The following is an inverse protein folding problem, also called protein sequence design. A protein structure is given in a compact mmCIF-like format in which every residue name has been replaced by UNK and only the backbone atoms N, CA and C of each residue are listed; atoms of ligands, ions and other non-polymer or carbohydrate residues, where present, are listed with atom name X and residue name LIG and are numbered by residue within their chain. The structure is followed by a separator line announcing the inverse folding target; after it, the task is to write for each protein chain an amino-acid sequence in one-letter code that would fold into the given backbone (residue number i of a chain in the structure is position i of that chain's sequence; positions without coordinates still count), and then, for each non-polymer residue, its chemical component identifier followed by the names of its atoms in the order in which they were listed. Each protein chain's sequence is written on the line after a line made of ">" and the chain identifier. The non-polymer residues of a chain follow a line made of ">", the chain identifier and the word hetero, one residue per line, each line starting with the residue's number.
data_IF_902026472270
#
_entry.id   IF_902026472270
#
_cell.length_a   1.000
_cell.length_b   1.000
_cell.length_c   1.000
_cell.angle_alpha   90.00
_cell.angle_beta   90.00
_cell.angle_gamma   90.00
#
_symmetry.space_group_name_H-M   'P 1'
#
loop_
_entity.id
_entity.type
_entity.pdbx_description
1 polymer ?
#
# COMPACT_ATOMS: atom_id res chain seq x y z
N UNK A 1 15.49 -59.11 53.86
CA UNK A 1 15.66 -57.84 53.15
C UNK A 1 15.01 -57.24 52.36
N UNK A 2 14.35 -55.95 52.43
CA UNK A 2 13.47 -55.07 51.95
C UNK A 2 13.58 -54.37 50.93
N UNK A 3 12.88 -54.49 49.49
CA UNK A 3 12.66 -53.91 48.63
C UNK A 3 12.62 -52.41 48.47
N UNK A 4 13.38 -51.46 48.15
CA UNK A 4 13.49 -49.77 47.83
C UNK A 4 13.24 -49.74 46.49
N UNK A 5 11.76 -49.84 46.07
CA UNK A 5 11.76 -48.84 44.50
C UNK A 5 11.39 -47.99 44.77
N UNK A 6 12.65 -46.91 44.34
CA UNK A 6 12.39 -45.05 44.44
C UNK A 6 11.65 -45.03 43.39
N UNK A 7 10.78 -44.71 43.47
CA UNK A 7 9.53 -43.05 42.78
C UNK A 7 10.25 -42.75 41.85
N UNK A 8 10.36 -42.62 40.09
CA UNK A 8 10.73 -41.47 39.16
C UNK A 8 9.35 -41.24 37.99
N UNK A 9 8.22 -41.42 39.00
CA UNK A 9 7.55 -41.09 37.55
C UNK A 9 7.01 -39.53 37.30
N UNK A 10 6.76 -38.86 38.63
CA UNK A 10 6.24 -37.37 38.95
C UNK A 10 6.95 -36.49 38.38
N UNK A 11 8.50 -36.58 38.15
CA UNK A 11 8.92 -35.13 37.71
C UNK A 11 8.77 -35.11 35.79
N UNK A 12 8.72 -36.56 35.27
CA UNK A 12 8.32 -36.58 33.76
C UNK A 12 6.91 -35.72 33.58
N UNK A 13 5.68 -35.85 33.96
CA UNK A 13 4.41 -35.87 34.42
C UNK A 13 4.62 -34.23 34.64
N UNK A 14 5.47 -33.40 35.28
CA UNK A 14 5.23 -32.10 35.51
C UNK A 14 5.75 -31.13 34.33
N UNK A 15 6.80 -31.61 33.71
CA UNK A 15 7.69 -31.23 32.98
C UNK A 15 6.80 -31.08 31.57
N UNK A 16 5.66 -32.37 31.44
CA UNK A 16 4.99 -32.58 30.00
C UNK A 16 4.22 -31.47 30.23
N UNK A 17 3.26 -31.02 31.39
CA UNK A 17 2.06 -29.94 31.56
C UNK A 17 2.76 -28.94 31.58
N UNK A 18 4.11 -28.60 32.22
CA UNK A 18 4.81 -27.26 31.83
C UNK A 18 4.65 -26.99 30.25
N UNK A 19 5.30 -27.39 29.69
CA UNK A 19 5.40 -27.65 28.05
C UNK A 19 4.32 -27.53 27.51
N UNK A 20 3.39 -28.30 27.85
CA UNK A 20 1.79 -28.44 26.57
C UNK A 20 1.46 -27.00 27.66
N UNK A 21 1.53 -26.02 28.43
CA UNK A 21 0.85 -24.83 29.08
C UNK A 21 1.86 -23.12 28.51
N UNK A 22 2.77 -23.98 28.19
CA UNK A 22 3.63 -22.58 27.28
C UNK A 22 3.29 -22.55 26.26
N UNK A 23 3.03 -24.04 25.14
CA UNK A 23 2.35 -23.82 23.73
C UNK A 23 1.08 -23.64 23.76
N UNK A 24 0.49 -23.83 24.42
CA UNK A 24 -0.67 -23.15 24.84
C UNK A 24 -0.94 -21.57 24.76
N UNK A 25 -0.36 -21.31 25.53
CA UNK A 25 0.37 -19.49 26.04
C UNK A 25 0.84 -18.80 24.41
N UNK A 26 1.67 -19.61 23.70
CA UNK A 26 2.55 -18.89 22.76
C UNK A 26 1.27 -19.23 21.89
N UNK A 27 0.52 -19.90 21.36
CA UNK A 27 -0.66 -19.66 20.90
C UNK A 27 -1.40 -19.31 20.68
N UNK A 28 -2.20 -18.74 21.62
CA UNK A 28 -3.00 -18.15 22.22
C UNK A 28 -2.60 -16.50 21.98
N UNK A 29 -1.56 -16.09 21.94
CA UNK A 29 -0.68 -14.73 21.47
C UNK A 29 -0.22 -14.77 20.39
N UNK A 30 -0.02 -15.85 19.65
CA UNK A 30 0.11 -15.37 18.35
C UNK A 30 -1.69 -14.86 17.42
N UNK A 31 -2.50 -15.80 17.90
CA UNK A 31 -4.00 -15.68 17.94
C UNK A 31 -3.83 -14.27 17.63
N UNK A 32 -3.83 -14.04 19.31
CA UNK A 32 -3.94 -12.81 19.07
C UNK A 32 -3.33 -11.37 18.36
N UNK A 33 -2.36 -11.45 18.48
CA UNK A 33 -1.66 -10.97 17.14
C UNK A 33 -1.73 -11.00 16.08
N UNK A 34 -2.45 -11.80 15.40
CA UNK A 34 -2.84 -12.23 14.15
C UNK A 34 -4.20 -11.63 13.83
N UNK A 35 -5.12 -11.22 14.91
CA UNK A 35 -6.15 -10.71 15.05
C UNK A 35 -6.53 -9.15 14.94
N UNK A 36 -5.55 -8.52 15.66
CA UNK A 36 -5.23 -7.37 15.91
C UNK A 36 -4.66 -7.10 14.42
N UNK A 37 -3.75 -7.71 14.00
CA UNK A 37 -3.18 -7.07 12.66
C UNK A 37 -4.02 -7.01 11.47
N UNK A 38 -5.02 -8.09 11.77
CA UNK A 38 -6.55 -8.11 10.85
C UNK A 38 -7.26 -7.43 10.66
N UNK A 39 -7.74 -6.53 12.28
CA UNK A 39 -8.40 -5.22 12.49
C UNK A 39 -8.03 -3.89 12.49
N UNK A 40 -6.59 -3.87 12.55
CA UNK A 40 -5.65 -2.93 12.22
C UNK A 40 -5.89 -2.43 10.38
N UNK A 41 -5.53 -3.69 9.50
CA UNK A 41 -5.41 -3.82 8.70
C UNK A 41 -7.19 -3.67 7.71
N UNK A 42 -7.95 -4.06 8.63
CA UNK A 42 -9.43 -3.48 8.11
C UNK A 42 -9.45 -2.23 8.15
N UNK A 43 -9.48 -1.42 9.31
CA UNK A 43 -9.41 -0.53 9.78
C UNK A 43 -8.76 0.14 8.75
N UNK A 44 -7.61 0.27 7.90
CA UNK A 44 -6.81 0.97 7.22
C UNK A 44 -7.61 1.22 5.74
N UNK A 45 -8.47 0.34 5.38
CA UNK A 45 -9.31 0.17 3.98
C UNK A 45 -10.45 0.99 4.27
N UNK A 46 -11.24 1.42 5.48
CA UNK A 46 -12.82 2.15 5.37
C UNK A 46 -13.02 3.17 4.65
N UNK A 47 -11.32 3.97 4.55
CA UNK A 47 -12.12 5.19 3.30
C UNK A 47 -10.85 4.96 2.11
N UNK A 48 -11.51 5.49 1.04
CA UNK A 48 -11.04 5.46 -0.18
C UNK A 48 -10.65 7.45 -0.32
N UNK A 49 -9.98 7.94 0.10
CA UNK A 49 -9.56 9.25 -1.04
C UNK A 49 -9.22 9.61 -2.15
N UNK A 50 -9.99 10.06 -2.80
CA UNK A 50 -9.84 9.76 -4.43
C UNK A 50 -9.84 11.68 -4.57
N UNK A 51 -8.40 12.65 -5.16
CA UNK A 51 -8.53 13.54 -5.77
C UNK A 51 -8.26 13.99 -7.28
N UNK A 52 -8.86 15.03 -7.92
CA UNK A 52 -8.25 15.25 -9.15
C UNK A 52 -7.78 16.40 -9.47
N UNK A 53 -6.56 17.27 -9.94
CA UNK A 53 -5.68 18.39 -10.11
C UNK A 53 -5.64 18.42 -11.36
N UNK A 54 -5.76 19.33 -12.34
CA UNK A 54 -5.76 20.01 -13.60
C UNK A 54 -4.29 20.59 -13.20
N UNK A 55 -3.07 20.25 -13.47
CA UNK A 55 -1.78 20.69 -12.90
C UNK A 55 -1.34 21.72 -13.86
N UNK A 56 -1.65 21.84 -15.29
CA UNK A 56 -1.22 22.82 -16.45
C UNK A 56 0.42 22.46 -16.17
N UNK A 57 0.75 21.01 -16.80
CA UNK A 57 2.24 20.88 -16.91
C UNK A 57 3.46 20.61 -15.78
N UNK A 58 4.33 19.93 -15.52
CA UNK A 58 5.70 19.89 -15.20
C UNK A 58 6.69 19.45 -15.45
N UNK A 59 7.18 20.14 -16.98
CA UNK A 59 8.26 20.09 -17.97
C UNK A 59 9.12 21.29 -16.92
N UNK A 60 7.95 22.54 -16.41
CA UNK A 60 9.25 23.77 -16.07
C UNK A 60 9.24 24.47 -15.04
N UNK A 61 9.13 22.94 -13.96
CA UNK A 61 9.38 22.96 -12.44
C UNK A 61 9.38 22.13 -12.22
N UNK A 62 11.04 21.76 -11.75
CA UNK A 62 11.50 20.35 -10.64
C UNK A 62 11.02 20.18 -9.16
N UNK A 63 10.33 21.27 -8.17
CA UNK A 63 9.81 20.84 -7.11
C UNK A 63 8.48 20.85 -7.14
N UNK A 64 7.93 21.37 -8.26
CA UNK A 64 6.14 21.11 -8.60
C UNK A 64 5.41 19.42 -8.40
N UNK A 65 5.86 18.50 -8.78
CA UNK A 65 5.66 17.29 -8.57
C UNK A 65 5.72 16.78 -6.87
N UNK A 66 7.12 16.98 -6.57
CA UNK A 66 7.26 17.01 -4.99
C UNK A 66 6.31 18.04 -4.00
N UNK A 67 5.88 19.42 -4.47
CA UNK A 67 5.05 19.89 -4.03
C UNK A 67 3.63 19.14 -3.96
N UNK A 68 3.42 18.51 -5.03
CA UNK A 68 1.83 17.99 -4.99
C UNK A 68 1.82 16.79 -3.97
N UNK A 69 3.14 15.64 -4.24
CA UNK A 69 3.22 14.44 -3.49
C UNK A 69 3.07 14.68 -1.91
N UNK A 70 4.07 15.98 -1.50
CA UNK A 70 3.81 16.46 0.00
C UNK A 70 2.39 16.74 0.29
N UNK A 71 1.54 17.49 -0.63
CA UNK A 71 0.26 17.65 -0.51
C UNK A 71 -0.43 16.38 -0.40
N UNK A 72 -0.72 15.68 -1.13
CA UNK A 72 -0.94 14.36 -1.35
C UNK A 72 -0.74 13.30 0.08
N UNK A 73 -0.12 13.59 0.69
CA UNK A 73 0.48 12.95 1.82
C UNK A 73 -0.25 13.38 2.60
N UNK A 74 0.14 14.54 3.45
CA UNK A 74 -0.43 15.77 4.08
C UNK A 74 -1.95 15.60 4.59
N UNK A 75 -2.87 15.53 3.09
CA UNK A 75 -3.98 15.68 3.38
C UNK A 75 -4.78 13.78 3.19
N UNK A 76 -4.08 13.04 2.97
CA UNK A 76 -4.24 11.80 3.03
C UNK A 76 -4.64 11.17 1.88
N UNK A 77 -4.48 11.53 0.65
CA UNK A 77 -5.41 11.29 -0.46
C UNK A 77 -4.31 10.07 -0.90
N UNK A 78 -5.23 8.88 -1.03
CA UNK A 78 -5.29 7.79 -1.79
C UNK A 78 -4.99 7.38 -3.22
N UNK A 79 -5.95 8.17 -3.70
CA UNK A 79 -5.38 8.23 -5.08
C UNK A 79 -5.85 9.74 -5.67
N UNK A 80 -4.43 10.54 -6.89
CA UNK A 80 -4.92 11.46 -6.79
C UNK A 80 -4.39 12.00 -8.63
N UNK A 81 -5.77 11.91 -9.38
CA UNK A 81 -5.91 12.05 -10.90
C UNK A 81 -5.11 13.13 -11.61
N UNK A 82 -3.72 13.50 -12.14
CA UNK A 82 -3.68 14.49 -12.72
C UNK A 82 -3.83 14.96 -14.13
N UNK A 83 -4.38 16.07 -14.31
CA UNK A 83 -4.33 16.46 -16.15
C UNK A 83 -3.29 17.32 -16.40
N UNK A 84 -2.79 17.38 -18.06
CA UNK A 84 -2.32 18.33 -18.22
C UNK A 84 -0.84 18.34 -17.84
N UNK A 85 0.18 16.88 -17.47
CA UNK A 85 1.25 16.67 -17.05
C UNK A 85 2.60 17.20 -17.77
N UNK A 86 1.75 17.28 -19.31
CA UNK A 86 2.64 17.72 -20.79
C UNK A 86 4.37 17.18 -21.02
N UNK A 87 4.62 15.82 -19.87
CA UNK A 87 5.23 15.28 -20.19
C UNK A 87 5.07 13.77 -20.82
N UNK A 88 5.73 13.51 -21.48
CA UNK A 88 5.60 11.21 -22.31
C UNK A 88 6.33 11.04 -21.22
N UNK A 89 6.01 9.74 -21.10
CA UNK A 89 5.63 8.75 -20.05
C UNK A 89 6.86 9.03 -19.18
N UNK A 90 8.72 8.29 -20.35
CA UNK A 90 9.86 8.44 -20.04
C UNK A 90 10.15 9.51 -19.00
N UNK A 91 9.64 10.96 -19.11
CA UNK A 91 10.18 11.48 -18.45
C UNK A 91 9.01 12.03 -17.13
N UNK A 92 7.93 11.62 -16.85
CA UNK A 92 7.16 11.28 -15.95
C UNK A 92 8.05 10.46 -14.98
N UNK A 93 8.22 9.59 -15.68
CA UNK A 93 8.89 8.31 -14.74
C UNK A 93 10.54 8.92 -13.99
N UNK A 94 11.44 9.25 -14.94
CA UNK A 94 12.35 9.66 -14.10
C UNK A 94 12.17 11.16 -13.51
N UNK A 95 11.00 11.89 -13.47
CA UNK A 95 10.66 13.04 -12.59
C UNK A 95 10.00 12.75 -11.09
N UNK A 96 10.30 11.54 -10.72
CA UNK A 96 10.01 10.58 -9.20
C UNK A 96 11.00 10.79 -8.39
N UNK A 97 10.76 11.71 -7.49
CA UNK A 97 11.48 12.04 -5.93
C UNK A 97 11.91 10.70 -5.60
N UNK A 98 13.09 10.19 -5.81
CA UNK A 98 13.51 9.10 -4.54
C UNK A 98 12.42 9.15 -3.11
N UNK A 99 12.81 9.76 -2.63
CA UNK A 99 11.84 10.24 -1.64
C UNK A 99 10.13 9.70 -1.55
N UNK A 100 9.77 9.49 -2.16
CA UNK A 100 8.57 9.41 -2.37
C UNK A 100 8.28 7.75 -3.19
N UNK A 101 9.14 7.54 -3.62
CA UNK A 101 8.71 5.57 -4.40
C UNK A 101 8.25 4.56 -3.50
N UNK A 102 8.57 4.71 -2.23
CA UNK A 102 8.09 3.61 -1.00
C UNK A 102 7.03 4.17 -0.61
N UNK A 103 6.41 5.14 -0.74
CA UNK A 103 4.98 5.59 -0.33
C UNK A 103 4.15 5.95 -1.33
N UNK A 104 4.48 6.11 -3.26
CA UNK A 104 3.90 6.18 -3.83
C UNK A 104 4.03 5.42 -4.85
N UNK A 105 3.29 5.18 -6.16
CA UNK A 105 3.08 4.69 -7.10
C UNK A 105 2.64 5.87 -7.94
N UNK A 106 3.46 5.97 -9.35
CA UNK A 106 2.53 6.98 -10.40
C UNK A 106 2.67 6.47 -11.76
N UNK A 107 1.29 6.37 -12.75
CA UNK A 107 1.12 5.49 -13.58
C UNK A 107 0.97 6.53 -14.36
N UNK A 108 1.89 7.06 -15.42
CA UNK A 108 2.21 7.79 -16.37
C UNK A 108 1.41 7.59 -18.22
N UNK A 109 0.28 8.51 -18.55
CA UNK A 109 0.77 8.32 -19.93
C UNK A 109 1.37 9.36 -20.60
N UNK A 110 2.04 9.18 -21.80
CA UNK A 110 2.05 10.52 -22.76
C UNK A 110 1.63 11.08 -23.04
N UNK A 111 2.17 12.58 -23.11
CA UNK A 111 1.84 14.17 -23.63
C UNK A 111 1.95 13.34 -25.14
N UNK A 112 0.49 14.28 -25.99
CA UNK A 112 0.47 14.10 -27.19
C UNK A 112 1.75 14.80 -28.04
N UNK A 113 2.23 14.05 -29.27
CA UNK A 113 3.75 14.53 -29.69
C UNK A 113 3.73 15.84 -30.52
N UNK A 114 2.77 15.93 -31.66
CA UNK A 114 2.75 16.88 -31.91
C UNK A 114 2.20 18.65 -30.89
N UNK A 115 1.80 18.40 -29.72
CA UNK A 115 1.56 19.23 -28.76
C UNK A 115 2.29 19.43 -27.58
N UNK A 116 2.93 20.75 -27.80
CA UNK A 116 3.49 21.13 -26.26
C UNK A 116 2.65 20.98 -24.81
N UNK A 117 1.63 21.77 -24.39
CA UNK A 117 1.39 21.94 -23.51
C UNK A 117 -0.48 21.50 -23.96
N UNK A 118 -1.25 20.78 -22.69
CA UNK A 118 -2.83 20.38 -23.29
C UNK A 118 -3.10 19.16 -23.06
N UNK A 119 -1.98 18.23 -22.53
CA UNK A 119 -2.22 16.74 -22.39
C UNK A 119 -1.18 16.14 -21.92
N UNK A 120 -1.63 14.77 -21.68
CA UNK A 120 -0.43 14.02 -20.38
C UNK A 120 -1.45 14.08 -19.42
N UNK A 121 -1.88 12.49 -18.68
CA UNK A 121 -2.42 12.27 -17.56
C UNK A 121 -1.29 11.36 -16.72
N UNK A 122 -1.56 11.72 -15.38
CA UNK A 122 -1.21 10.55 -14.94
C UNK A 122 -1.95 10.17 -13.39
N UNK A 123 -2.10 9.27 -13.00
CA UNK A 123 -2.54 9.02 -11.50
C UNK A 123 -1.10 8.40 -10.68
N UNK A 124 -1.31 9.29 -9.50
CA UNK A 124 -0.87 8.75 -8.27
C UNK A 124 -1.55 7.90 -7.14
N UNK A 125 -0.92 6.65 -6.99
CA UNK A 125 -1.54 5.63 -5.53
C UNK A 125 -0.95 5.58 -4.80
N UNK A 126 -1.30 5.97 -3.21
CA UNK A 126 -0.46 5.08 -2.35
C UNK A 126 -0.13 3.94 -2.31
N UNK A 127 1.43 3.27 -1.54
CA UNK A 127 1.15 2.08 -1.40
C UNK A 127 0.05 1.30 -1.18
N UNK A 128 -0.64 1.73 -0.09
CA UNK A 128 -1.48 0.93 1.09
C UNK A 128 -2.30 0.34 -0.37
N UNK A 129 -2.89 1.02 -1.29
CA UNK A 129 -3.66 0.68 -2.23
C UNK A 129 -3.52 0.41 -3.63
N UNK A 130 -1.90 0.59 -4.03
CA UNK A 130 -1.19 -0.20 -5.24
C UNK A 130 -1.50 -1.20 -4.68
N UNK A 131 -1.10 -2.12 -3.58
CA UNK A 131 -1.03 -3.83 -3.20
C UNK A 131 -2.19 -4.29 -4.19
N UNK A 132 -3.19 -3.75 -4.70
CA UNK A 132 -4.98 -4.04 -4.98
C UNK A 132 -4.35 -4.30 -6.74
N UNK A 133 -3.33 -3.31 -7.10
CA UNK A 133 -3.25 -3.40 -8.49
C UNK A 133 -3.42 -4.52 -9.43
N UNK A 134 -4.36 -4.45 -10.34
CA UNK A 134 -4.18 -5.58 -11.41
C UNK A 134 -3.86 -5.46 -12.12
N UNK A 135 -3.52 -3.97 -13.01
CA UNK A 135 -3.42 -3.66 -14.83
C UNK A 135 -3.51 -1.92 -15.03
N UNK A 136 -3.18 -1.39 -16.04
CA UNK A 136 -3.74 -0.53 -16.54
C UNK A 136 -3.48 -0.25 -18.05
N UNK A 137 -4.37 0.46 -18.27
CA UNK A 137 -4.36 0.67 -19.97
C UNK A 137 -4.07 2.38 -20.49
N UNK A 138 -3.57 2.70 -21.06
CA UNK A 138 -3.34 3.98 -21.30
C UNK A 138 -3.97 3.88 -23.03
N UNK A 139 -5.29 4.74 -22.90
CA UNK A 139 -6.01 4.85 -23.63
C UNK A 139 -5.66 5.91 -25.02
N UNK A 140 -5.51 6.63 -24.43
CA UNK A 140 -4.78 8.21 -25.14
C UNK A 140 -4.08 9.15 -24.26
N UNK A 141 -3.24 10.37 -24.55
CA UNK A 141 -2.77 11.05 -23.85
C UNK A 141 -3.42 11.82 -22.77
N UNK A 142 -5.07 11.54 -23.09
CA UNK A 142 -6.22 12.59 -21.99
C UNK A 142 -7.09 11.06 -21.40
N UNK A 143 -6.48 10.24 -21.13
CA UNK A 143 -7.27 9.04 -20.95
C UNK A 143 -6.17 7.62 -20.78
N UNK A 144 -6.60 7.63 -18.98
CA UNK A 144 -6.02 6.05 -18.45
C UNK A 144 -6.54 5.87 -17.53
N UNK A 145 -6.82 4.59 -17.50
CA UNK A 145 -7.52 3.15 -17.06
C UNK A 145 -6.26 2.80 -15.83
N UNK A 146 -7.14 2.83 -14.25
CA UNK A 146 -6.23 1.83 -13.89
C UNK A 146 -7.28 1.04 -12.81
N UNK A 147 -6.70 -0.54 -13.09
CA UNK A 147 -7.86 -1.23 -12.38
C UNK A 147 -7.13 -1.77 -10.88
N UNK A 148 -8.19 -1.45 -10.01
CA UNK A 148 -7.40 -2.43 -8.53
C UNK A 148 -8.31 -3.55 -8.30
N UNK A 149 -8.20 -4.52 -8.27
CA UNK A 149 -9.11 -5.64 -7.55
C UNK A 149 -8.68 -6.13 -6.17
N UNK A 150 -10.22 -5.82 -5.38
CA UNK A 150 -10.52 -5.86 -3.75
C UNK A 150 -10.58 -7.40 -3.48
N UNK A 151 -10.03 -8.05 -2.83
CA UNK A 151 -10.17 -9.35 -2.22
C UNK A 151 -10.43 -9.09 -0.71
N UNK A 152 -11.44 -9.28 -0.15
CA UNK A 152 -12.03 -9.30 1.22
C UNK A 152 -11.47 -7.98 1.88
N UNK A 153 -11.93 -7.03 1.76
CA UNK A 153 -11.95 -5.76 1.55
C UNK A 153 -13.38 -5.28 1.99
N UNK A 154 -13.65 -4.49 2.83
CA UNK A 154 -15.33 -3.59 2.63
C UNK A 154 -14.42 -2.23 2.88
N UNK A 155 -15.05 -1.70 2.07
CA UNK A 155 -14.86 -0.05 2.03
C UNK A 155 -16.14 0.64 1.70
N UNK A 156 -16.27 1.58 2.84
CA UNK A 156 -17.23 2.50 2.14
C UNK A 156 -17.45 3.78 1.47
N UNK A 157 -17.70 3.95 0.19
CA UNK A 157 -18.08 5.19 -0.56
C UNK A 157 -18.96 5.85 -0.75
#
# INVERSE_FOLDING_TARGET
>A
MSNIRVQNNNNNNNNKVSLENIDSFLLSQHIRYEEQQQIDLDVLYLTLHIGTHNINGLAGDNTKLYRILNWVQENQVDIMALNETNLDHRNGFFKMPDSFKEQFHIYWSSKQHDKNKGSGVALICSRKWNKHYQGHKIHSPYLLSVYLLFRNVMFCI
#
